data_IF_466435937173
#
_entry.id   IF_466435937173
#
_cell.length_a   1.000
_cell.length_b   1.000
_cell.length_c   1.000
_cell.angle_alpha   90.00
_cell.angle_beta   90.00
_cell.angle_gamma   90.00
#
_symmetry.space_group_name_H-M   'P 1'
#
loop_
_entity.id
_entity.type
_entity.pdbx_description
1 polymer ?
#
# COMPACT_ATOMS: atom_id res chain seq x y z
N UNK A 1 -45.29 27.91 -35.73
CA UNK A 1 -44.14 28.61 -35.91
C UNK A 1 -43.71 27.39 -34.56
N UNK A 2 -43.66 25.94 -34.86
CA UNK A 2 -43.30 25.12 -34.47
C UNK A 2 -41.97 25.07 -33.49
N UNK A 3 -41.22 25.08 -32.65
CA UNK A 3 -40.30 24.62 -31.94
C UNK A 3 -40.10 23.20 -31.87
N UNK A 4 -39.12 22.47 -32.30
CA UNK A 4 -38.85 21.36 -32.29
C UNK A 4 -37.49 21.43 -31.27
N UNK A 5 -37.47 20.82 -30.31
CA UNK A 5 -36.60 20.66 -29.05
C UNK A 5 -35.51 19.45 -29.61
N UNK A 6 -34.39 19.54 -29.67
CA UNK A 6 -33.42 18.22 -29.67
C UNK A 6 -33.18 18.15 -28.23
N UNK A 7 -33.46 17.23 -27.43
CA UNK A 7 -33.08 16.83 -26.74
C UNK A 7 -31.40 15.96 -26.85
N UNK A 8 -30.49 16.54 -26.61
CA UNK A 8 -28.91 15.57 -26.89
C UNK A 8 -28.94 14.85 -25.65
N UNK A 9 -29.36 13.73 -25.57
CA UNK A 9 -29.08 12.58 -24.35
C UNK A 9 -27.43 12.49 -24.37
N UNK A 10 -26.18 13.00 -24.02
CA UNK A 10 -25.41 13.19 -23.41
C UNK A 10 -24.86 11.43 -23.38
N UNK A 11 -24.36 10.46 -23.64
CA UNK A 11 -23.90 9.87 -23.23
C UNK A 11 -22.22 9.44 -22.72
N UNK A 12 -22.16 9.78 -21.00
CA UNK A 12 -21.19 9.61 -20.66
C UNK A 12 -20.50 8.35 -20.75
N UNK A 13 -19.63 8.36 -21.89
CA UNK A 13 -18.39 6.77 -21.93
C UNK A 13 -17.75 6.80 -20.48
N UNK A 14 -18.39 5.19 -20.05
CA UNK A 14 -17.71 5.09 -18.92
C UNK A 14 -15.87 4.89 -19.50
N UNK A 15 -15.34 5.70 -19.39
CA UNK A 15 -13.86 5.30 -19.18
C UNK A 15 -13.45 4.33 -18.20
N UNK A 16 -13.33 2.90 -18.75
CA UNK A 16 -12.65 1.74 -17.68
C UNK A 16 -11.29 2.21 -17.76
N UNK A 17 -11.35 2.21 -16.22
CA UNK A 17 -9.66 3.24 -16.23
C UNK A 17 -8.90 1.78 -16.28
N UNK A 18 -7.88 2.20 -16.75
CA UNK A 18 -6.88 0.96 -16.60
C UNK A 18 -5.99 0.60 -15.30
N UNK A 19 -6.06 -0.82 -15.56
CA UNK A 19 -5.36 -1.19 -14.21
C UNK A 19 -4.50 -1.12 -13.93
N UNK A 20 -4.01 -0.66 -12.38
CA UNK A 20 -3.10 0.37 -11.91
C UNK A 20 -1.65 -0.89 -12.18
N UNK A 21 -0.91 -0.22 -12.83
CA UNK A 21 1.10 -0.86 -13.41
C UNK A 21 1.43 -1.82 -11.97
N UNK A 22 1.82 -3.43 -12.53
CA UNK A 22 2.24 -3.86 -11.19
C UNK A 22 3.59 -3.35 -10.99
N UNK A 23 4.18 -2.46 -11.37
CA UNK A 23 5.65 -1.78 -10.71
C UNK A 23 6.82 -3.08 -10.42
N UNK A 24 6.78 -4.01 -11.28
CA UNK A 24 7.56 -4.68 -10.69
C UNK A 24 7.00 -5.75 -9.31
N UNK A 25 6.06 -5.56 -8.62
CA UNK A 25 5.14 -6.78 -7.64
C UNK A 25 4.23 -7.60 -8.69
N UNK A 26 4.90 -9.16 -8.07
CA UNK A 26 3.67 -9.85 -8.58
C UNK A 26 2.50 -10.09 -7.32
N UNK A 27 1.27 -9.47 -7.63
CA UNK A 27 0.74 -9.18 -7.13
C UNK A 27 -0.84 -10.79 -7.38
N UNK A 28 -1.01 -11.03 -5.87
CA UNK A 28 -2.43 -12.18 -6.63
C UNK A 28 -3.71 -11.71 -6.22
N UNK A 29 -4.56 -11.88 -6.34
CA UNK A 29 -5.97 -11.80 -5.91
C UNK A 29 -6.92 -12.27 -4.98
N UNK A 30 -7.37 -11.85 -3.67
CA UNK A 30 -7.65 -12.50 -3.01
C UNK A 30 -8.92 -12.38 -3.07
N UNK A 31 -10.04 -13.60 -3.00
CA UNK A 31 -11.40 -13.69 -3.26
C UNK A 31 -12.33 -14.04 -2.27
N UNK A 32 -13.21 -14.53 -2.64
CA UNK A 32 -13.63 -15.09 -1.23
C UNK A 32 -14.52 -13.61 -0.58
N UNK A 33 -15.48 -13.12 -1.58
CA UNK A 33 -15.84 -12.12 -0.64
C UNK A 33 -16.77 -12.12 0.33
N UNK A 34 -16.90 -11.57 1.30
CA UNK A 34 -18.03 -12.09 2.77
C UNK A 34 -17.56 -12.73 3.51
N UNK A 35 -16.50 -13.60 3.11
CA UNK A 35 -16.20 -14.36 4.14
C UNK A 35 -16.21 -14.34 5.08
N UNK A 36 -16.28 -15.56 6.82
CA UNK A 36 -16.70 -15.67 7.79
C UNK A 36 -15.25 -15.63 8.62
N UNK A 37 -15.04 -14.08 9.55
CA UNK A 37 -14.44 -13.68 10.43
C UNK A 37 -13.76 -14.73 11.25
N UNK A 38 -12.16 -14.77 11.22
CA UNK A 38 -11.65 -15.66 12.10
C UNK A 38 -13.00 -15.87 13.73
N UNK A 39 -12.99 -17.20 13.99
CA UNK A 39 -13.44 -17.06 15.32
C UNK A 39 -12.74 -18.88 16.09
N UNK A 40 -11.45 -18.74 15.79
CA UNK A 40 -10.63 -19.52 16.02
C UNK A 40 -9.85 -19.47 17.46
N UNK A 41 -8.81 -20.48 17.56
CA UNK A 41 -7.86 -20.04 19.18
C UNK A 41 -7.17 -18.61 19.00
N UNK A 42 -7.40 -17.66 19.99
CA UNK A 42 -7.02 -16.40 19.83
C UNK A 42 -6.41 -15.79 21.02
N UNK A 43 -4.91 -16.67 21.73
CA UNK A 43 -4.68 -16.53 22.87
C UNK A 43 -4.12 -15.06 23.30
N UNK A 44 -4.21 -14.16 22.66
CA UNK A 44 -3.92 -12.92 22.92
C UNK A 44 -4.91 -11.71 22.67
N UNK A 45 -6.62 -12.42 22.22
CA UNK A 45 -7.40 -11.43 22.27
C UNK A 45 -7.28 -10.50 20.85
N UNK A 46 -6.79 -10.57 20.09
CA UNK A 46 -6.55 -9.76 18.95
C UNK A 46 -7.18 -9.82 17.96
N UNK A 47 -7.45 -11.24 17.52
CA UNK A 47 -7.87 -11.95 15.87
C UNK A 47 -9.15 -12.35 15.96
N UNK A 48 -9.89 -12.71 17.21
CA UNK A 48 -11.33 -13.80 17.11
C UNK A 48 -12.31 -12.45 16.36
N UNK A 49 -12.97 -12.79 15.50
CA UNK A 49 -14.05 -11.37 14.74
C UNK A 49 -13.26 -10.44 13.16
N UNK A 50 -11.91 -10.72 13.03
CA UNK A 50 -10.95 -9.68 12.47
C UNK A 50 -10.95 -11.05 10.91
N UNK A 51 -10.76 -10.09 9.76
CA UNK A 51 -10.51 -10.90 8.82
C UNK A 51 -11.32 -11.35 7.71
N UNK A 52 -12.76 -10.43 8.06
CA UNK A 52 -13.86 -10.83 7.05
C UNK A 52 -13.44 -9.47 6.04
N UNK A 53 -13.74 -9.94 4.97
CA UNK A 53 -13.50 -8.89 3.78
C UNK A 53 -14.33 -8.87 2.59
N UNK A 54 -15.25 -7.61 2.51
CA UNK A 54 -16.39 -7.43 1.57
C UNK A 54 -16.09 -6.75 0.26
N UNK A 55 -14.83 -7.13 -0.07
CA UNK A 55 -14.21 -6.68 -1.58
C UNK A 55 -13.43 -7.73 -1.98
N UNK A 56 -12.96 -7.96 -3.24
CA UNK A 56 -11.75 -8.54 -4.02
C UNK A 56 -10.71 -7.36 -3.84
N UNK A 57 -9.76 -7.88 -3.77
CA UNK A 57 -8.60 -7.01 -3.84
C UNK A 57 -7.45 -7.90 -4.31
N UNK A 58 -5.70 -6.95 -4.25
CA UNK A 58 -4.54 -7.87 -5.00
C UNK A 58 -3.87 -7.32 -4.04
N UNK A 59 -2.66 -8.31 -3.19
CA UNK A 59 -2.12 -8.20 -2.45
C UNK A 59 -0.23 -9.20 -3.19
N UNK A 60 0.44 -8.40 -2.79
CA UNK A 60 1.93 -8.71 -3.47
C UNK A 60 2.25 -9.73 -2.74
N UNK A 61 2.95 -10.99 -3.14
CA UNK A 61 3.16 -12.22 -3.22
C UNK A 61 4.11 -12.51 -2.07
N UNK A 62 5.12 -11.32 -2.31
CA UNK A 62 6.40 -10.87 -1.49
C UNK A 62 6.75 -9.79 -1.00
N UNK A 63 7.29 -9.44 -0.08
CA UNK A 63 8.08 -8.65 0.54
C UNK A 63 8.53 -7.40 -0.31
N UNK A 64 8.29 -6.37 0.00
CA UNK A 64 8.71 -5.22 -1.04
C UNK A 64 9.94 -5.22 -1.26
N UNK A 65 10.95 -5.40 -2.23
CA UNK A 65 12.26 -5.34 -2.62
C UNK A 65 13.12 -4.53 -2.78
N UNK A 66 14.41 -4.00 -2.64
CA UNK A 66 15.37 -2.92 -2.60
C UNK A 66 14.85 -2.54 -4.08
N UNK A 67 15.45 -2.56 -5.20
CA UNK A 67 14.88 -2.74 -6.81
C UNK A 67 13.31 -1.70 -6.34
N UNK A 68 12.42 -1.94 -5.59
CA UNK A 68 11.00 -1.24 -5.78
C UNK A 68 11.32 -0.23 -5.29
N UNK A 69 12.17 -0.12 -4.11
CA UNK A 69 11.92 1.10 -3.32
C UNK A 69 12.75 2.18 -3.90
N UNK A 70 14.30 1.86 -4.12
CA UNK A 70 15.51 2.51 -4.26
C UNK A 70 14.84 3.97 -5.17
N UNK A 71 14.19 3.50 -6.29
CA UNK A 71 13.81 4.89 -6.96
C UNK A 71 12.92 6.12 -5.71
N UNK A 72 12.16 5.59 -5.40
CA UNK A 72 11.17 6.72 -4.29
C UNK A 72 11.82 7.25 -2.95
N UNK A 73 13.00 6.12 -2.56
CA UNK A 73 14.10 7.51 -1.48
C UNK A 73 14.50 7.99 -2.30
N UNK A 74 14.95 7.77 -3.74
CA UNK A 74 15.45 8.83 -4.45
C UNK A 74 15.21 10.51 -5.09
N UNK A 75 13.88 9.74 -4.99
CA UNK A 75 12.44 10.83 -5.29
C UNK A 75 12.70 11.95 -3.74
N UNK A 76 12.38 10.75 -2.75
CA UNK A 76 12.28 11.90 -1.53
C UNK A 76 13.53 12.70 -1.45
N UNK A 77 14.64 11.92 -1.49
CA UNK A 77 16.12 12.57 -1.22
C UNK A 77 16.23 13.86 -2.39
N UNK A 78 15.88 14.01 -3.08
CA UNK A 78 16.04 15.30 -3.89
C UNK A 78 14.69 16.63 -3.98
N UNK A 79 13.72 15.98 -3.25
CA UNK A 79 12.91 16.77 -2.54
C UNK A 79 12.53 17.44 -1.14
N UNK A 80 13.33 16.41 -0.27
CA UNK A 80 13.04 16.90 1.01
C UNK A 80 14.72 16.04 1.80
N UNK A 81 15.84 16.72 1.72
CA UNK A 81 16.88 16.08 2.37
C UNK A 81 16.80 15.28 3.99
N UNK A 82 15.78 15.97 4.56
CA UNK A 82 15.59 15.83 6.28
C UNK A 82 14.96 14.69 6.23
N UNK A 83 15.31 13.67 5.85
CA UNK A 83 14.10 12.26 6.52
C UNK A 83 13.84 12.16 7.92
N UNK A 84 14.07 12.87 8.65
CA UNK A 84 14.13 13.04 10.33
C UNK A 84 12.96 12.95 11.06
N UNK A 85 12.22 13.18 10.13
CA UNK A 85 10.52 13.12 10.29
C UNK A 85 10.14 11.20 10.15
N UNK A 86 10.63 10.62 9.06
CA UNK A 86 10.47 9.26 8.67
C UNK A 86 11.90 8.38 9.14
N UNK A 87 11.34 7.67 9.97
CA UNK A 87 12.62 7.02 10.09
C UNK A 87 13.50 5.58 8.65
N UNK A 88 13.91 5.95 8.16
CA UNK A 88 14.29 5.51 6.84
C UNK A 88 14.78 3.91 7.04
N UNK A 89 14.89 2.71 6.16
CA UNK A 89 14.92 1.52 5.84
C UNK A 89 16.23 1.45 6.68
N UNK A 90 15.85 0.23 7.72
CA UNK A 90 16.88 -0.30 8.73
C UNK A 90 18.07 -1.55 7.79
N UNK A 91 17.17 -1.90 7.28
CA UNK A 91 17.68 -3.10 6.44
C UNK A 91 17.19 -2.96 4.87
N UNK A 92 17.99 -2.85 3.97
CA UNK A 92 18.23 -3.25 2.63
C UNK A 92 19.14 -3.21 2.02
N UNK A 93 19.41 -3.19 0.72
CA UNK A 93 20.28 -3.15 -0.21
C UNK A 93 20.57 -1.81 -1.14
N UNK A 94 20.48 -1.18 0.04
CA UNK A 94 20.98 0.65 -1.27
C UNK A 94 21.50 1.38 -0.36
N UNK A 95 22.70 2.64 -0.54
CA UNK A 95 23.19 3.50 -0.06
C UNK A 95 23.07 4.89 -0.47
N UNK A 96 22.89 5.55 0.18
CA UNK A 96 22.79 6.93 -0.19
C UNK A 96 24.10 8.00 -0.45
N UNK A 97 24.39 8.97 -1.32
CA UNK A 97 25.28 9.96 -1.39
C UNK A 97 24.58 11.35 -1.85
N UNK A 98 25.42 12.14 -0.62
CA UNK A 98 24.83 13.37 -1.08
C UNK A 98 25.44 14.05 -1.46
N UNK A 99 24.71 14.91 -2.67
CA UNK A 99 24.85 15.77 -3.93
C UNK A 99 25.72 17.34 -3.80
N UNK A 100 25.93 18.13 -4.53
CA UNK A 100 26.39 19.38 -4.26
C UNK A 100 24.96 20.20 -4.24
N UNK A 101 24.25 19.62 -4.57
CA UNK A 101 23.01 20.50 -4.27
C UNK A 101 22.24 20.52 -3.16
N UNK A 102 22.90 19.22 -2.18
CA UNK A 102 21.88 19.12 -0.82
C UNK A 102 21.10 18.02 -1.25
N UNK A 103 20.96 17.39 -2.23
CA UNK A 103 19.86 16.63 -2.10
C UNK A 103 20.50 15.11 -1.90
N UNK A 104 19.82 14.02 -2.03
CA UNK A 104 20.91 12.49 -1.47
C UNK A 104 20.18 11.35 -2.43
N UNK A 105 21.02 10.76 -3.46
CA UNK A 105 20.61 9.91 -4.50
C UNK A 105 20.97 8.60 -4.00
N UNK A 106 20.25 7.62 -4.01
CA UNK A 106 20.07 6.34 -3.47
C UNK A 106 20.38 5.21 -4.64
N UNK A 107 20.59 4.45 -4.48
CA UNK A 107 21.38 3.42 -5.54
C UNK A 107 21.53 2.22 -4.75
N UNK A 108 21.69 1.24 -5.30
CA UNK A 108 21.48 -0.38 -4.98
C UNK A 108 23.29 -0.57 -4.80
N UNK A 109 23.78 -1.06 -3.84
CA UNK A 109 25.04 -1.43 -3.57
C UNK A 109 25.76 -2.68 -4.60
N UNK A 110 24.72 -3.37 -5.04
CA UNK A 110 25.14 -4.52 -6.12
C UNK A 110 23.72 -4.69 -6.58
N UNK A 111 23.73 -5.44 -8.20
CA UNK A 111 22.76 -5.56 -8.59
C UNK A 111 21.57 -6.47 -8.05
N UNK A 112 22.26 -7.83 -7.54
CA UNK A 112 22.00 -8.54 -6.56
C UNK A 112 21.09 -8.02 -5.38
N UNK A 113 21.68 -7.06 -4.37
CA UNK A 113 20.61 -6.20 -3.62
C UNK A 113 19.88 -5.71 -4.09
N UNK A 114 19.32 -5.70 -4.78
CA UNK A 114 18.03 -5.11 -5.56
C UNK A 114 16.98 -6.45 -5.31
N UNK A 115 17.24 -7.30 -4.68
CA UNK A 115 16.51 -8.57 -4.11
C UNK A 115 16.13 -8.52 -2.96
N UNK A 116 17.09 -7.91 -1.80
CA UNK A 116 16.76 -8.41 -0.80
C UNK A 116 15.79 -7.39 -0.09
N UNK A 117 15.31 -7.61 0.84
CA UNK A 117 14.06 -6.85 1.25
C UNK A 117 14.35 -5.75 1.89
N UNK A 118 13.02 -5.15 2.20
CA UNK A 118 13.23 -3.47 2.65
C UNK A 118 12.50 -3.43 3.81
N UNK A 119 13.42 -3.15 5.54
CA UNK A 119 12.76 -3.31 6.47
C UNK A 119 13.13 -2.47 7.14
N UNK A 120 12.36 -2.31 8.78
CA UNK A 120 12.72 -1.48 9.65
C UNK A 120 12.19 0.05 9.41
N UNK A 121 11.62 0.98 8.21
CA UNK A 121 11.25 1.83 8.09
C UNK A 121 9.38 2.31 8.60
N UNK A 122 9.55 3.33 8.88
CA UNK A 122 7.85 3.66 9.69
C UNK A 122 6.93 3.78 8.97
N UNK A 123 5.98 3.28 9.72
CA UNK A 123 4.74 3.13 8.73
C UNK A 123 4.25 4.24 7.84
N UNK A 124 4.57 5.41 8.41
CA UNK A 124 4.62 6.78 7.36
C UNK A 124 5.24 6.81 6.20
N UNK A 125 6.35 6.72 6.27
CA UNK A 125 7.01 6.17 5.06
C UNK A 125 6.64 5.18 4.16
N UNK A 126 6.02 4.32 4.81
CA UNK A 126 4.91 3.42 3.56
C UNK A 126 3.99 3.67 3.38
N UNK A 127 3.42 4.94 3.95
CA UNK A 127 2.31 5.11 3.44
C UNK A 127 2.67 6.16 2.06
N UNK A 128 3.54 7.09 2.33
CA UNK A 128 4.26 7.97 1.10
C UNK A 128 4.58 7.36 -0.17
N UNK A 129 4.74 6.11 0.50
CA UNK A 129 5.49 4.89 -0.88
C UNK A 129 4.57 4.68 -1.66
N UNK A 130 3.23 4.16 -0.59
CA UNK A 130 1.74 3.68 -1.49
C UNK A 130 0.95 4.90 -2.61
N UNK A 131 1.37 6.80 -1.44
CA UNK A 131 1.17 7.53 -2.27
C UNK A 131 1.89 7.55 -3.82
N UNK A 132 2.60 7.45 -3.62
CA UNK A 132 4.29 7.50 -4.79
C UNK A 132 3.41 6.72 -5.58
N UNK A 133 3.17 5.50 -5.56
CA UNK A 133 2.55 4.31 -6.33
C UNK A 133 1.20 4.93 -7.42
N UNK A 134 0.46 5.20 -6.35
CA UNK A 134 -0.54 5.79 -6.81
C UNK A 134 -0.72 6.82 -7.89
N UNK A 135 0.41 7.73 -7.18
CA UNK A 135 0.61 8.85 -8.40
C UNK A 135 1.46 8.33 -9.84
N UNK A 136 1.42 7.17 -10.12
CA UNK A 136 1.89 7.15 -11.24
C UNK A 136 3.51 7.03 -10.94
N UNK A 137 3.95 7.02 -10.20
CA UNK A 137 5.95 7.17 -9.86
C UNK A 137 5.98 9.03 -9.90
N UNK A 138 5.57 9.47 -9.89
CA UNK A 138 5.53 10.94 -10.20
C UNK A 138 6.91 11.55 -9.22
N UNK A 139 7.87 12.21 -9.75
CA UNK A 139 9.13 12.76 -9.14
C UNK A 139 8.84 14.09 -8.23
N UNK A 140 7.67 14.21 -7.93
CA UNK A 140 7.50 15.67 -7.29
C UNK A 140 6.83 15.07 -5.59
N UNK A 141 6.50 16.68 -4.91
CA UNK A 141 6.20 16.58 -3.14
C UNK A 141 4.42 15.75 -3.11
N UNK A 142 4.17 16.30 -4.58
CA UNK A 142 2.94 16.28 -4.01
C UNK A 142 2.86 14.39 -4.38
N UNK A 143 2.99 13.71 -5.02
CA UNK A 143 3.11 12.97 -5.71
C UNK A 143 3.29 11.54 -4.60
N UNK A 144 3.98 12.28 -3.38
CA UNK A 144 4.64 11.71 -1.96
C UNK A 144 3.56 11.88 -0.72
N UNK A 145 2.77 13.33 -1.18
CA UNK A 145 1.72 13.78 -0.11
C UNK A 145 0.74 13.38 0.03
N UNK A 146 0.27 13.13 -1.04
CA UNK A 146 -1.27 12.47 -1.04
C UNK A 146 -1.35 11.14 -2.09
N UNK A 147 -2.86 10.76 -2.28
CA UNK A 147 -3.04 9.68 -2.97
C UNK A 147 -3.38 8.71 -2.06
N UNK A 148 -3.21 7.62 -1.60
CA UNK A 148 -3.55 6.62 -0.74
C UNK A 148 -3.81 7.21 0.88
N UNK A 149 -3.18 7.95 0.78
CA UNK A 149 -2.90 8.68 2.32
C UNK A 149 -2.55 10.45 2.23
N UNK A 150 -3.58 10.96 3.09
CA UNK A 150 -3.03 12.05 3.16
C UNK A 150 -2.24 12.66 4.39
N UNK A 151 -0.69 12.67 3.98
CA UNK A 151 0.27 13.17 4.71
C UNK A 151 0.10 14.42 5.77
N UNK A 152 -0.66 15.54 5.20
CA UNK A 152 -1.10 16.85 5.84
C UNK A 152 -1.69 16.14 7.70
N UNK A 153 -2.38 14.93 7.61
CA UNK A 153 -2.95 14.52 9.06
C UNK A 153 -1.50 14.20 9.74
N UNK A 154 -0.53 13.74 9.45
CA UNK A 154 0.65 12.95 10.03
C UNK A 154 1.29 13.77 10.97
N UNK A 155 0.60 14.24 11.78
CA UNK A 155 1.22 15.02 13.39
C UNK A 155 0.75 14.66 14.53
N UNK A 156 2.21 14.76 15.12
CA UNK A 156 2.36 14.61 16.19
C UNK A 156 1.24 14.69 17.12
N UNK A 157 0.35 14.20 18.38
CA UNK A 157 -0.72 14.60 18.81
C UNK A 157 -0.27 15.52 19.77
N UNK A 158 -0.62 16.65 20.06
CA UNK A 158 -0.38 17.58 20.65
C UNK A 158 -0.39 17.89 22.29
N UNK A 159 -1.98 16.68 22.27
CA UNK A 159 -2.61 16.55 23.98
C UNK A 159 -1.98 15.36 24.64
N UNK A 160 -0.99 14.50 23.81
CA UNK A 160 -0.29 13.13 24.15
C UNK A 160 0.99 12.74 24.24
N UNK A 161 1.19 11.22 24.20
CA UNK A 161 1.70 10.23 22.94
C UNK A 161 1.26 10.09 22.13
N UNK A 162 1.88 9.68 20.82
CA UNK A 162 1.13 9.18 19.30
C UNK A 162 1.32 10.02 18.65
N UNK A 163 0.64 10.09 17.34
CA UNK A 163 0.46 10.97 16.03
C UNK A 163 -1.16 10.50 15.90
N UNK A 164 -1.86 11.73 15.11
CA UNK A 164 -3.12 11.84 14.85
C UNK A 164 -3.16 11.45 12.77
N UNK A 165 -2.43 10.46 12.79
CA UNK A 165 -2.16 9.87 11.53
C UNK A 165 -3.42 9.70 10.64
N UNK A 166 -3.85 9.67 9.24
CA UNK A 166 -4.96 9.11 8.84
C UNK A 166 -4.83 7.59 8.91
N UNK A 167 -5.85 7.09 9.30
CA UNK A 167 -6.04 5.64 9.90
C UNK A 167 -6.78 4.38 8.71
N UNK A 168 -7.02 5.36 7.83
CA UNK A 168 -7.90 4.12 6.79
C UNK A 168 -7.50 4.80 5.37
N UNK A 169 -7.14 4.85 4.24
CA UNK A 169 -6.61 4.75 2.91
C UNK A 169 -7.79 5.62 2.75
N UNK A 170 -7.78 6.32 1.60
CA UNK A 170 -8.35 6.96 0.52
C UNK A 170 -9.40 6.10 -0.13
N UNK A 171 -10.31 6.57 -0.25
CA UNK A 171 -11.52 5.22 -1.08
C UNK A 171 -10.89 4.95 -2.54
N UNK A 172 -10.07 5.73 -3.29
CA UNK A 172 -9.90 5.58 -4.35
C UNK A 172 -8.29 5.01 -5.13
N UNK A 173 -7.60 4.69 -4.03
CA UNK A 173 -6.51 4.40 -3.25
C UNK A 173 -6.25 3.43 -4.52
N UNK A 174 -5.02 3.42 -5.26
CA UNK A 174 -4.61 2.50 -6.26
C UNK A 174 -3.81 1.14 -5.43
N UNK A 175 -2.88 1.58 -4.49
CA UNK A 175 -1.94 0.47 -3.93
C UNK A 175 -2.09 1.19 -2.48
N UNK A 176 -1.66 0.68 -1.33
CA UNK A 176 -1.97 0.88 0.02
C UNK A 176 -1.34 -0.28 0.91
N UNK A 177 -1.07 0.35 2.51
CA UNK A 177 -0.59 -1.02 3.50
C UNK A 177 -1.70 -1.30 3.55
N UNK A 178 -1.88 -2.77 3.66
CA UNK A 178 -3.07 -3.91 4.14
C UNK A 178 -3.37 -3.89 5.43
N UNK A 179 -4.59 -3.65 5.81
CA UNK A 179 -5.17 -3.21 6.74
C UNK A 179 -4.89 -5.19 7.73
N UNK A 180 -5.01 -5.31 9.11
CA UNK A 180 -5.04 -6.70 9.65
C UNK A 180 -6.20 -7.72 9.09
N UNK A 181 -6.84 -6.93 8.78
CA UNK A 181 -8.53 -7.63 8.01
C UNK A 181 -8.14 -8.93 6.97
N UNK A 182 -7.22 -7.63 5.59
CA UNK A 182 -6.82 -7.80 4.43
C UNK A 182 -5.67 -9.04 4.90
N UNK A 183 -4.99 -8.49 5.41
CA UNK A 183 -3.74 -9.45 5.59
C UNK A 183 -3.94 -10.92 6.30
N UNK A 184 -4.27 -10.59 7.44
CA UNK A 184 -5.00 -11.69 8.12
C UNK A 184 -5.62 -13.19 6.87
N UNK A 185 -6.72 -12.48 6.10
CA UNK A 185 -7.25 -12.92 5.10
C UNK A 185 -6.34 -13.72 4.11
N UNK A 186 -5.64 -12.79 3.55
CA UNK A 186 -4.97 -12.99 2.57
C UNK A 186 -3.87 -14.30 2.81
N UNK A 187 -3.18 -14.26 4.14
CA UNK A 187 -2.07 -15.18 4.96
C UNK A 187 -3.11 -16.37 5.27
N UNK A 188 -4.20 -16.58 5.87
CA UNK A 188 -4.62 -17.57 6.77
C UNK A 188 -6.27 -18.28 6.26
N UNK A 189 -6.83 -17.83 5.36
CA UNK A 189 -7.69 -18.42 4.72
C UNK A 189 -8.06 -18.92 3.58
N UNK A 190 -8.52 -19.83 3.39
CA UNK A 190 -8.90 -20.55 2.64
C UNK A 190 -10.16 -21.25 1.81
N UNK A 191 -10.67 -20.76 0.59
CA UNK A 191 -11.75 -20.24 0.18
C UNK A 191 -12.26 -22.15 -0.35
N UNK A 192 -11.69 -22.81 0.01
CA UNK A 192 -11.78 -24.30 -0.67
C UNK A 192 -11.36 -25.20 0.91
N UNK A 193 -10.97 -24.90 2.21
CA UNK A 193 -10.47 -25.43 3.04
C UNK A 193 -11.18 -26.52 3.49
N UNK A 194 -12.79 -26.32 3.59
CA UNK A 194 -13.17 -27.72 4.08
C UNK A 194 -14.13 -28.56 2.74
N UNK A 195 -14.09 -27.99 1.94
CA UNK A 195 -14.30 -28.50 0.45
C UNK A 195 -14.62 -27.07 -0.58
N UNK A 196 -15.13 -28.00 -1.41
CA UNK A 196 -15.95 -26.59 -2.88
C UNK A 196 -16.71 -25.65 -2.40
N UNK A 197 -15.59 -24.61 -1.74
CA UNK A 197 -16.21 -23.32 -1.67
C UNK A 197 -16.83 -23.07 -0.38
N UNK A 198 -16.71 -24.35 0.61
CA UNK A 198 -16.41 -24.45 2.23
C UNK A 198 -14.81 -23.76 2.66
N UNK A 199 -15.28 -22.92 2.61
CA UNK A 199 -13.92 -21.94 3.22
C UNK A 199 -13.67 -22.02 4.92
N UNK A 200 -12.25 -21.70 5.26
CA UNK A 200 -12.01 -22.32 6.44
C UNK A 200 -10.81 -21.19 6.76
N UNK A 201 -10.41 -21.31 7.91
CA UNK A 201 -8.33 -20.50 8.19
C UNK A 201 -7.61 -21.59 8.61
N UNK A 202 -6.59 -21.25 8.48
CA UNK A 202 -5.39 -22.38 8.55
C UNK A 202 -5.07 -21.55 9.76
N UNK A 203 -4.90 -22.77 11.08
CA UNK A 203 -3.59 -21.94 12.07
C UNK A 203 -2.26 -20.95 11.49
N UNK A 204 -1.64 -22.00 10.97
CA UNK A 204 -0.23 -21.02 10.15
C UNK A 204 -0.57 -20.97 8.68
N UNK A 205 0.65 -19.83 8.10
CA UNK A 205 0.05 -19.71 6.69
C UNK A 205 0.81 -20.57 5.63
N UNK A 206 1.24 -21.60 6.33
CA UNK A 206 1.59 -22.91 5.54
C UNK A 206 1.06 -23.99 4.96
N UNK A 207 0.03 -23.95 6.09
CA UNK A 207 -1.18 -25.28 5.70
C UNK A 207 -0.61 -26.02 7.15
#
# INVERSE_FOLDING_TARGET
>A
MTKLAIIACVFAAQTSAQAPPDYGFNFTTIGAVGNAAYNGFDGLGNITGRGSVGYEYRIAKNELRTSQFVDFMTVLGGINPDFVIFNQPLEWGASGRFQPDGSIKFHLISQEAGDWPVSGFSWRLGAMYANWLHNDRAPTLAAVSNGAYDIETFIRNPNGPGFLDQTTRNPDAKYWIPSLDEWLKAAHYDPNKNGPDDGGWWQFPNG
#
